data_IF_845972620011
#
_entry.id   IF_845972620011
#
_cell.length_a   1.000
_cell.length_b   1.000
_cell.length_c   1.000
_cell.angle_alpha   90.00
_cell.angle_beta   90.00
_cell.angle_gamma   90.00
#
_symmetry.space_group_name_H-M   'P 1'
#
loop_
_entity.id
_entity.type
_entity.pdbx_description
1 polymer ?
#
# COMPACT_ATOMS: atom_id res chain seq x y z
N UNK A 1 -6.51 19.76 16.13
CA UNK A 1 -5.63 18.26 16.78
C UNK A 1 -6.57 17.30 17.01
N UNK A 2 -6.34 16.31 16.48
CA UNK A 2 -6.91 14.58 16.54
C UNK A 2 -7.23 14.22 18.00
N UNK A 3 -8.11 13.43 18.21
CA UNK A 3 -8.11 12.64 19.64
C UNK A 3 -7.27 11.77 19.70
N UNK A 4 -6.24 11.97 20.57
CA UNK A 4 -4.79 10.50 20.24
C UNK A 4 -6.04 8.93 20.74
N UNK A 5 -6.96 9.55 21.33
CA UNK A 5 -7.85 8.07 22.26
C UNK A 5 -8.44 7.22 21.04
N UNK A 6 -8.39 7.50 19.92
CA UNK A 6 -8.68 7.04 18.89
C UNK A 6 -8.08 6.46 17.56
N UNK A 7 -6.78 7.01 17.61
CA UNK A 7 -5.47 6.51 16.82
C UNK A 7 -5.04 5.56 17.88
N UNK A 8 -5.25 5.83 19.29
CA UNK A 8 -4.40 4.95 20.39
C UNK A 8 -4.74 3.56 20.48
N UNK A 9 -5.91 3.46 19.78
CA UNK A 9 -7.03 1.72 19.49
C UNK A 9 -5.88 0.85 18.29
N UNK A 10 -5.33 1.61 17.22
CA UNK A 10 -4.57 0.92 16.16
C UNK A 10 -2.96 0.70 16.08
N UNK A 11 -3.12 0.14 15.42
CA UNK A 11 -1.16 -0.57 15.28
C UNK A 11 -1.04 0.30 13.59
N UNK A 12 0.17 1.10 14.36
CA UNK A 12 0.16 1.62 12.58
C UNK A 12 1.55 1.09 11.45
N UNK A 13 1.96 1.13 10.50
CA UNK A 13 3.28 0.81 10.09
C UNK A 13 3.29 2.45 8.72
N UNK A 14 4.90 2.57 8.37
CA UNK A 14 4.74 3.80 7.92
C UNK A 14 6.05 3.48 6.64
N UNK A 15 5.00 3.91 5.60
CA UNK A 15 5.41 3.93 3.99
C UNK A 15 6.60 4.68 3.82
N UNK A 16 8.10 3.50 3.61
CA UNK A 16 9.38 4.47 3.31
C UNK A 16 9.40 4.78 2.35
N UNK A 17 9.06 4.42 1.41
CA UNK A 17 9.00 5.10 -0.24
C UNK A 17 8.54 6.49 -0.09
N UNK A 18 7.70 7.06 0.78
CA UNK A 18 7.06 8.53 0.79
C UNK A 18 7.29 9.32 2.36
N UNK A 19 7.77 8.45 3.27
CA UNK A 19 8.20 8.92 4.24
C UNK A 19 9.79 8.85 4.49
N UNK A 20 10.35 9.76 5.59
CA UNK A 20 12.11 9.46 5.25
C UNK A 20 12.73 8.99 4.26
N UNK A 21 11.68 9.47 2.80
CA UNK A 21 12.19 10.16 1.71
C UNK A 21 14.05 10.98 1.32
N UNK A 22 14.13 11.70 2.39
CA UNK A 22 14.77 12.35 2.49
C UNK A 22 16.18 12.01 2.85
N UNK A 23 16.14 10.69 3.39
CA UNK A 23 17.45 9.56 3.35
C UNK A 23 17.64 8.14 2.19
N UNK A 24 18.75 8.18 2.05
CA UNK A 24 19.51 6.92 1.28
C UNK A 24 18.33 5.20 1.78
N UNK A 25 17.60 4.84 0.82
CA UNK A 25 16.68 3.49 0.90
C UNK A 25 17.30 2.85 2.08
N UNK A 26 18.41 2.16 2.65
CA UNK A 26 19.44 1.59 3.63
C UNK A 26 19.02 2.14 4.68
N UNK A 27 18.77 3.53 4.85
CA UNK A 27 19.36 4.29 6.44
C UNK A 27 17.49 4.28 6.75
N UNK A 28 16.27 4.34 5.93
CA UNK A 28 14.94 4.46 6.21
C UNK A 28 14.44 3.77 7.48
N UNK A 29 14.68 2.51 7.32
CA UNK A 29 14.26 1.58 8.26
C UNK A 29 14.77 1.74 10.14
N UNK A 30 16.29 2.18 9.85
CA UNK A 30 16.41 2.51 11.08
C UNK A 30 16.32 4.06 11.49
N UNK A 31 15.90 5.07 10.72
CA UNK A 31 15.26 6.56 10.92
C UNK A 31 13.53 6.41 11.12
N UNK A 32 12.93 5.19 11.32
CA UNK A 32 11.43 5.18 11.39
C UNK A 32 12.05 4.18 12.73
N UNK A 33 12.70 3.22 13.24
CA UNK A 33 12.54 2.92 14.32
C UNK A 33 13.40 3.70 15.12
N UNK A 34 14.17 4.95 15.18
CA UNK A 34 14.62 5.65 16.26
C UNK A 34 13.12 7.10 16.06
N UNK A 35 12.19 7.13 15.06
CA UNK A 35 10.58 7.79 15.26
C UNK A 35 10.57 7.02 15.93
N UNK A 36 10.19 5.77 16.63
CA UNK A 36 9.49 4.96 17.20
C UNK A 36 8.71 3.63 16.48
N UNK A 37 8.78 3.58 15.28
CA UNK A 37 7.99 2.34 14.58
C UNK A 37 9.01 1.57 14.56
N UNK A 38 7.89 0.23 14.34
CA UNK A 38 8.78 -1.48 14.27
C UNK A 38 7.77 -1.68 13.36
N UNK A 39 7.07 -0.99 12.55
CA UNK A 39 6.52 -1.52 11.41
C UNK A 39 6.69 -0.69 9.87
N UNK A 40 7.28 -1.23 9.14
CA UNK A 40 7.05 -0.54 7.78
C UNK A 40 6.58 -0.92 6.67
N UNK A 41 6.38 -0.13 5.01
CA UNK A 41 6.01 -0.73 3.97
C UNK A 41 6.78 -0.18 3.32
N UNK A 42 6.58 -0.91 1.54
CA UNK A 42 7.19 -0.61 0.82
C UNK A 42 6.60 -0.51 -0.38
N UNK A 43 6.84 0.74 -1.51
CA UNK A 43 6.60 0.16 -2.86
C UNK A 43 7.84 -0.36 -2.93
N UNK A 44 7.84 -0.92 -4.50
CA UNK A 44 9.14 -1.67 -5.00
C UNK A 44 9.81 -1.22 -5.28
N UNK A 45 11.28 -1.33 -4.21
CA UNK A 45 12.01 -0.61 -3.75
C UNK A 45 13.27 -0.40 -4.93
N UNK A 46 13.70 -1.21 -5.90
CA UNK A 46 14.47 -1.48 -7.20
C UNK A 46 14.09 -0.77 -7.97
N UNK A 47 12.96 0.21 -8.31
CA UNK A 47 12.85 1.10 -9.37
C UNK A 47 12.37 -0.07 -10.61
N UNK A 48 13.14 -0.03 -11.96
CA UNK A 48 12.75 -0.55 -13.07
C UNK A 48 12.91 -2.40 -13.02
N UNK A 49 13.36 -2.62 -11.91
CA UNK A 49 14.68 -4.12 -12.07
C UNK A 49 13.16 -4.78 -11.13
N UNK A 50 12.97 -5.94 -11.58
CA UNK A 50 12.14 -7.06 -12.04
C UNK A 50 12.56 -7.32 -11.13
N UNK A 51 14.02 -7.86 -11.40
CA UNK A 51 14.70 -9.31 -10.50
C UNK A 51 16.49 -8.67 -9.68
N UNK A 52 16.11 -7.77 -9.08
CA UNK A 52 17.62 -7.61 -8.40
C UNK A 52 17.90 -8.60 -8.11
N UNK A 53 19.52 -8.53 -8.21
CA UNK A 53 20.55 -9.43 -7.41
C UNK A 53 20.37 -9.54 -5.94
N UNK A 54 20.86 -11.09 -5.62
CA UNK A 54 21.00 -11.36 -4.64
C UNK A 54 21.35 -10.26 -3.52
N UNK A 55 22.57 -10.13 -3.78
CA UNK A 55 23.06 -9.00 -3.17
C UNK A 55 22.57 -7.44 -2.67
N UNK A 56 21.70 -7.17 -3.70
CA UNK A 56 20.82 -5.83 -3.52
C UNK A 56 19.95 -6.17 -2.39
N UNK A 57 19.20 -7.40 -2.81
CA UNK A 57 17.67 -7.96 -1.72
C UNK A 57 18.56 -8.43 -0.55
N UNK A 58 19.67 -8.92 -0.22
CA UNK A 58 20.48 -9.05 1.06
C UNK A 58 20.52 -7.84 1.98
N UNK A 59 21.20 -6.77 1.11
CA UNK A 59 21.62 -5.23 1.64
C UNK A 59 20.08 -4.69 1.76
N UNK A 60 18.93 -4.26 1.63
CA UNK A 60 17.81 -4.26 2.02
C UNK A 60 17.36 -5.21 3.55
N UNK A 61 17.24 -6.46 3.19
CA UNK A 61 16.82 -7.26 4.38
C UNK A 61 17.67 -7.26 5.64
N UNK A 62 19.05 -6.93 5.28
CA UNK A 62 20.00 -6.43 6.30
C UNK A 62 19.69 -4.66 6.93
N UNK A 63 19.18 -4.11 6.33
CA UNK A 63 18.59 -2.72 6.91
C UNK A 63 17.12 -2.98 7.52
N UNK A 64 16.53 -3.27 7.24
CA UNK A 64 15.30 -4.21 8.27
C UNK A 64 15.91 -4.92 9.65
N UNK A 65 16.04 -5.80 9.20
CA UNK A 65 16.61 -6.68 10.44
C UNK A 65 17.65 -6.04 11.80
N UNK A 66 18.57 -5.15 10.82
CA UNK A 66 19.38 -4.34 11.97
C UNK A 66 18.80 -3.42 12.57
N UNK A 67 17.62 -2.62 11.55
CA UNK A 67 17.02 -1.55 12.39
C UNK A 67 15.98 -2.38 13.68
N UNK A 68 15.58 -3.39 13.38
CA UNK A 68 14.44 -4.33 14.02
C UNK A 68 13.44 -3.65 13.93
N UNK A 69 12.67 -3.13 12.28
CA UNK A 69 11.34 -3.13 11.83
C UNK A 69 11.48 -3.71 10.82
N UNK A 70 9.80 -4.65 10.94
CA UNK A 70 9.23 -5.79 10.64
C UNK A 70 8.79 -5.23 9.15
N UNK A 71 9.11 -5.23 7.91
CA UNK A 71 8.43 -5.15 6.76
C UNK A 71 6.95 -5.79 6.54
N UNK A 72 6.07 -4.53 6.51
CA UNK A 72 4.75 -5.54 6.67
C UNK A 72 3.73 -5.61 5.69
N UNK A 73 4.01 -4.52 4.32
CA UNK A 73 3.51 -4.16 3.05
C UNK A 73 4.72 -4.43 2.11
N UNK A 74 4.50 -4.71 1.00
CA UNK A 74 5.19 -4.69 -0.23
C UNK A 74 4.55 -4.65 -1.66
N UNK A 75 4.63 -3.23 -2.62
CA UNK A 75 4.35 -3.55 -4.11
C UNK A 75 5.43 -4.90 -4.29
N UNK A 76 4.27 -5.49 -5.46
CA UNK A 76 4.92 -6.13 -6.86
C UNK A 76 4.94 -4.31 -7.54
N UNK A 77 6.41 -5.57 -8.11
CA UNK A 77 7.19 -3.82 -9.39
C UNK A 77 5.55 -2.98 -9.76
N UNK A 78 6.00 -1.78 -9.60
CA UNK A 78 5.27 -0.93 -9.56
C UNK A 78 5.12 0.34 -10.64
N UNK A 79 6.27 0.34 -10.56
CA UNK A 79 6.93 1.69 -11.64
C UNK A 79 6.62 3.07 -10.85
N UNK A 80 6.21 2.96 -9.97
CA UNK A 80 5.94 4.80 -10.03
C UNK A 80 6.93 5.27 -9.73
N UNK A 81 8.71 4.84 -9.51
CA UNK A 81 9.48 5.57 -9.00
C UNK A 81 9.84 6.86 -10.32
N UNK A 82 9.40 6.27 -11.41
CA UNK A 82 9.40 6.58 -12.87
C UNK A 82 8.48 8.18 -12.78
N UNK A 83 7.47 7.85 -11.87
CA UNK A 83 6.60 9.32 -11.92
C UNK A 83 5.25 9.05 -13.09
N UNK A 84 5.60 8.05 -14.22
CA UNK A 84 4.93 7.74 -14.87
C UNK A 84 3.82 6.62 -15.32
N UNK A 85 4.11 5.33 -14.77
CA UNK A 85 3.27 4.39 -14.45
C UNK A 85 2.74 4.57 -13.05
N UNK A 86 1.27 3.67 -12.98
CA UNK A 86 0.93 3.27 -12.04
C UNK A 86 0.31 2.00 -11.73
N UNK A 87 1.53 1.26 -11.47
CA UNK A 87 1.20 -0.42 -12.05
C UNK A 87 2.17 -1.06 -13.55
N UNK A 88 2.04 -2.18 -13.64
CA UNK A 88 2.76 -2.87 -14.65
C UNK A 88 1.99 -3.76 -15.18
N UNK A 89 0.82 -4.65 -14.24
CA UNK A 89 0.37 -5.71 -14.54
C UNK A 89 -0.39 -5.68 -15.90
N UNK A 90 -1.76 -4.63 -15.80
CA UNK A 90 -2.64 -4.82 -16.83
C UNK A 90 -1.36 -4.00 -18.24
N UNK A 91 -0.11 -3.65 -18.63
CA UNK A 91 0.23 -3.05 -19.55
C UNK A 91 0.81 -3.98 -20.12
N UNK A 92 0.26 -4.66 -21.59
CA UNK A 92 1.03 -5.66 -21.99
C UNK A 92 2.23 -5.74 -22.42
N UNK A 93 2.94 -4.74 -22.79
CA UNK A 93 4.71 -4.47 -23.05
C UNK A 93 5.58 -5.00 -21.39
N UNK A 94 4.68 -4.71 -20.68
CA UNK A 94 5.03 -5.09 -19.04
C UNK A 94 5.41 -6.49 -18.84
N UNK A 95 3.81 -6.83 -18.65
CA UNK A 95 3.23 -8.13 -18.78
C UNK A 95 4.72 -9.30 -17.96
N UNK A 96 5.70 -9.83 -19.35
CA UNK A 96 6.63 -10.68 -18.65
C UNK A 96 7.34 -9.82 -17.64
N UNK A 97 7.28 -8.44 -17.25
CA UNK A 97 8.50 -8.17 -16.55
C UNK A 97 8.01 -8.13 -15.14
N UNK A 98 6.37 -8.02 -15.15
CA UNK A 98 5.66 -8.25 -13.63
C UNK A 98 5.76 -9.58 -13.52
N UNK A 99 5.59 -10.83 -14.37
CA UNK A 99 5.33 -11.87 -14.19
C UNK A 99 6.96 -12.57 -13.62
N UNK A 100 7.67 -12.10 -13.89
CA UNK A 100 9.05 -12.48 -13.52
C UNK A 100 9.84 -12.04 -12.11
N UNK A 101 8.58 -10.44 -11.67
CA UNK A 101 9.09 -10.07 -10.46
C UNK A 101 8.25 -10.71 -9.46
N UNK A 102 6.84 -11.43 -9.39
CA UNK A 102 6.07 -12.14 -8.85
C UNK A 102 6.95 -13.18 -7.90
N UNK A 103 7.81 -14.05 -8.42
CA UNK A 103 8.45 -14.95 -7.53
C UNK A 103 9.47 -14.31 -6.41
N UNK A 104 9.98 -13.29 -7.08
CA UNK A 104 11.29 -12.48 -6.60
C UNK A 104 10.44 -11.35 -5.24
N UNK A 105 9.59 -10.64 -5.46
CA UNK A 105 9.00 -10.50 -4.65
C UNK A 105 7.87 -10.94 -3.69
N UNK A 106 7.91 -12.16 -4.22
CA UNK A 106 6.77 -12.85 -2.78
C UNK A 106 8.34 -13.70 -2.14
N UNK A 107 9.31 -14.39 -2.39
CA UNK A 107 10.45 -14.51 -2.09
C UNK A 107 11.02 -13.59 -0.94
N UNK A 108 11.21 -11.93 -1.46
CA UNK A 108 11.60 -11.25 -0.41
C UNK A 108 10.60 -10.72 0.57
N UNK A 109 9.47 -10.90 0.34
CA UNK A 109 8.39 -10.55 1.66
C UNK A 109 8.33 -12.02 2.48
N UNK A 110 8.65 -13.45 1.94
CA UNK A 110 8.89 -14.06 2.89
C UNK A 110 9.59 -14.22 3.89
N UNK A 111 11.10 -13.93 2.98
CA UNK A 111 11.97 -13.26 4.04
C UNK A 111 12.45 -12.84 4.88
N UNK A 112 11.35 -12.08 5.30
CA UNK A 112 10.62 -10.46 5.86
C UNK A 112 9.92 -10.80 6.75
N UNK A 113 9.22 -11.80 6.58
CA UNK A 113 7.87 -12.02 7.05
C UNK A 113 6.60 -11.00 6.55
N UNK A 114 6.96 -10.16 5.95
CA UNK A 114 5.39 -9.46 5.17
C UNK A 114 4.26 -10.14 4.85
N UNK A 115 3.15 -10.04 5.20
CA UNK A 115 1.85 -10.61 4.91
C UNK A 115 1.35 -9.96 4.07
N UNK A 116 1.55 -8.86 3.56
CA UNK A 116 0.23 -7.89 2.26
C UNK A 116 1.45 -7.62 0.95
N UNK A 117 1.03 -7.77 -0.10
CA UNK A 117 1.96 -7.76 -1.24
C UNK A 117 0.48 -6.84 -1.86
N UNK A 118 0.95 -5.72 -2.60
CA UNK A 118 -0.12 -4.70 -3.18
C UNK A 118 0.46 -4.58 -4.51
N UNK A 119 -0.42 -4.53 -5.67
CA UNK A 119 -0.39 -5.16 -7.21
C UNK A 119 -1.09 -3.87 -7.77
N UNK A 120 -0.83 -3.08 -8.20
CA UNK A 120 -0.95 -1.86 -9.05
C UNK A 120 -1.47 -2.19 -10.55
N UNK A 121 -2.78 -1.72 -10.51
CA UNK A 121 -3.03 -2.03 -11.48
C UNK A 121 -2.73 -2.13 -13.03
N UNK A 122 -2.28 -0.61 -13.07
CA UNK A 122 -1.42 0.26 -14.19
C UNK A 122 -2.53 0.74 -15.24
N UNK A 123 -1.98 2.00 -15.78
CA UNK A 123 -2.75 2.95 -16.78
C UNK A 123 -3.46 1.87 -18.10
N UNK A 124 -4.61 2.91 -18.03
CA UNK A 124 -5.12 2.94 -19.42
C UNK A 124 -3.97 2.71 -20.44
N UNK A 125 -3.74 2.30 -21.39
CA UNK A 125 -2.94 2.56 -22.83
C UNK A 125 -3.22 3.00 -23.78
N UNK A 126 -3.02 4.15 -24.39
CA UNK A 126 -3.62 4.34 -25.95
C UNK A 126 -3.36 3.75 -26.93
N UNK A 127 -4.95 2.91 -27.73
CA UNK A 127 -4.63 2.08 -28.51
C UNK A 127 -4.73 0.86 -28.43
N UNK A 128 -4.92 0.29 -27.12
CA UNK A 128 -5.51 -0.90 -26.46
C UNK A 128 -6.45 -1.07 -25.77
N UNK A 129 -7.18 -2.17 -26.25
CA UNK A 129 -8.66 -2.42 -26.14
C UNK A 129 -9.00 -2.57 -24.13
N UNK A 130 -9.79 -1.14 -23.36
CA UNK A 130 -9.70 -1.88 -21.95
C UNK A 130 -9.89 -2.84 -21.80
N UNK A 131 -11.02 -3.96 -22.55
CA UNK A 131 -11.19 -5.70 -22.03
C UNK A 131 -10.06 -6.26 -22.01
N UNK A 132 -9.12 -5.89 -22.96
CA UNK A 132 -7.73 -6.86 -23.19
C UNK A 132 -7.18 -6.45 -22.13
N UNK A 133 -6.89 -5.29 -21.62
CA UNK A 133 -6.18 -5.10 -20.46
C UNK A 133 -6.53 -5.76 -19.29
N UNK A 134 -7.82 -5.69 -19.07
CA UNK A 134 -8.65 -6.15 -17.99
C UNK A 134 -8.43 -7.80 -17.52
N UNK A 135 -8.27 -8.46 -18.77
CA UNK A 135 -8.62 -9.90 -19.41
C UNK A 135 -6.99 -10.27 -18.54
N UNK A 136 -6.20 -9.12 -19.00
CA UNK A 136 -4.54 -9.49 -18.56
C UNK A 136 -4.20 -9.08 -17.70
N UNK A 137 -4.96 -8.59 -16.44
CA UNK A 137 -5.05 -7.71 -15.55
C UNK A 137 -5.21 -8.84 -14.53
N UNK A 138 -6.36 -9.43 -15.03
CA UNK A 138 -6.58 -10.97 -14.08
C UNK A 138 -6.08 -11.86 -13.91
N UNK A 139 -5.23 -12.12 -15.12
CA UNK A 139 -4.55 -13.31 -15.23
C UNK A 139 -3.19 -13.17 -14.26
N UNK A 140 -2.71 -11.80 -14.35
CA UNK A 140 -1.64 -11.46 -13.83
C UNK A 140 -1.58 -11.20 -12.25
N UNK A 141 -2.77 -10.59 -11.54
CA UNK A 141 -3.44 -11.04 -10.47
C UNK A 141 -3.53 -12.23 -9.49
N UNK A 142 -4.13 -13.49 -10.67
CA UNK A 142 -4.51 -14.49 -10.29
C UNK A 142 -2.50 -15.27 -10.33
N UNK A 143 -2.26 -15.08 -10.54
CA UNK A 143 -1.00 -15.46 -9.99
C UNK A 143 -0.03 -14.64 -9.48
N UNK A 144 -0.34 -13.57 -9.05
CA UNK A 144 0.03 -12.83 -7.50
C UNK A 144 -0.60 -12.96 -6.43
N UNK A 145 -1.83 -13.52 -6.93
CA UNK A 145 -2.84 -14.04 -5.52
C UNK A 145 -2.50 -15.39 -4.78
N UNK A 146 -1.96 -16.43 -5.99
CA UNK A 146 -1.39 -17.81 -5.77
C UNK A 146 -0.48 -17.72 -5.11
N UNK A 147 0.87 -17.11 -5.61
CA UNK A 147 2.59 -16.53 -5.05
C UNK A 147 2.10 -15.96 -3.69
N UNK A 148 1.23 -15.11 -3.36
CA UNK A 148 0.84 -14.30 -1.80
C UNK A 148 -0.14 -15.93 -1.06
N UNK A 149 -0.64 -16.59 -1.69
CA UNK A 149 -0.83 -17.49 -0.53
C UNK A 149 0.16 -18.14 -0.06
N UNK A 150 0.90 -18.82 -1.03
CA UNK A 150 2.04 -19.34 -0.68
C UNK A 150 3.07 -19.67 0.58
N UNK A 151 3.10 -17.76 0.66
CA UNK A 151 3.71 -17.21 1.39
C UNK A 151 2.76 -17.17 2.88
N UNK A 152 1.65 -17.45 3.01
CA UNK A 152 0.67 -17.15 3.86
C UNK A 152 0.29 -15.31 3.69
N UNK A 153 0.70 -14.53 2.86
CA UNK A 153 0.18 -13.47 2.32
C UNK A 153 -1.20 -13.29 1.75
N UNK A 154 -2.13 -11.98 1.85
CA UNK A 154 -2.64 -11.82 1.37
C UNK A 154 -2.38 -10.42 0.09
N UNK A 155 -3.11 -10.82 -1.02
CA UNK A 155 -2.98 -10.02 -2.37
C UNK A 155 -3.59 -8.84 -2.11
N UNK A 156 -3.14 -7.24 -2.52
CA UNK A 156 -3.80 -6.06 -1.87
C UNK A 156 -4.44 -5.82 -3.60
N UNK A 157 -5.78 -5.02 -3.69
CA UNK A 157 -5.62 -4.43 -4.67
C UNK A 157 -6.29 -2.82 -4.40
N UNK A 158 -5.98 -1.92 -5.03
CA UNK A 158 -5.70 -0.51 -4.49
C UNK A 158 -6.46 0.16 -5.35
N UNK A 159 -7.83 1.36 -5.05
CA UNK A 159 -8.20 2.36 -6.00
C UNK A 159 -7.19 3.62 -5.71
N UNK A 160 -6.51 4.65 -6.92
CA UNK A 160 -6.21 5.48 -6.97
C UNK A 160 -6.92 6.69 -7.13
N UNK A 161 -5.93 8.01 -6.59
CA UNK A 161 -6.89 9.47 -7.34
C UNK A 161 -7.03 9.55 -8.75
N UNK A 162 -8.05 9.84 -9.46
CA UNK A 162 -7.89 10.08 -10.62
C UNK A 162 -7.22 11.78 -10.97
N UNK A 163 -6.89 12.74 -10.27
CA UNK A 163 -6.01 14.11 -10.54
C UNK A 163 -4.61 13.88 -10.49
N UNK A 164 -4.23 12.30 -9.44
CA UNK A 164 -2.74 12.26 -10.01
C UNK A 164 -2.63 11.02 -10.81
N UNK A 165 -3.61 10.39 -10.89
CA UNK A 165 -3.71 9.33 -11.88
C UNK A 165 -4.68 9.01 -12.98
N UNK A 166 -4.91 9.92 -13.86
CA UNK A 166 -5.38 10.13 -14.81
C UNK A 166 -6.34 9.17 -15.77
N UNK A 167 -5.56 8.28 -15.83
CA UNK A 167 -5.55 6.74 -16.40
C UNK A 167 -5.67 5.40 -16.00
N UNK A 168 -5.60 5.64 -14.77
CA UNK A 168 -5.73 4.39 -13.82
C UNK A 168 -7.20 3.75 -13.50
N UNK A 169 -7.59 2.72 -13.90
CA UNK A 169 -9.11 2.51 -14.42
C UNK A 169 -9.74 2.57 -12.50
N UNK A 170 -9.21 1.74 -11.98
CA UNK A 170 -9.60 1.71 -10.58
C UNK A 170 -9.81 3.12 -10.12
N UNK A 171 -10.57 3.86 -10.01
CA UNK A 171 -10.57 5.02 -8.85
C UNK A 171 -11.99 5.17 -8.45
N UNK A 172 -12.40 3.72 -7.65
CA UNK A 172 -13.77 3.92 -6.47
C UNK A 172 -13.37 3.03 -5.64
N UNK A 173 -13.68 2.65 -4.42
CA UNK A 173 -14.00 1.58 -3.73
C UNK A 173 -14.17 0.28 -4.29
N UNK A 174 -15.44 0.56 -4.29
CA UNK A 174 -16.16 -0.23 -5.54
C UNK A 174 -15.81 -1.35 -6.83
N UNK A 175 -15.14 -0.10 -7.91
CA UNK A 175 -14.33 -0.61 -8.40
C UNK A 175 -13.02 -1.84 -8.08
N UNK A 176 -12.39 -0.94 -7.23
CA UNK A 176 -11.51 -1.96 -6.44
C UNK A 176 -12.03 -3.22 -6.07
N UNK A 177 -12.81 -3.25 -5.07
CA UNK A 177 -13.80 -4.61 -4.72
C UNK A 177 -14.55 -5.52 -5.78
N UNK A 178 -14.55 -4.73 -6.89
CA UNK A 178 -14.98 -6.02 -7.64
C UNK A 178 -13.89 -6.67 -8.34
N UNK A 179 -12.70 -6.18 -8.53
CA UNK A 179 -12.01 -6.70 -9.10
C UNK A 179 -11.19 -7.64 -7.74
N UNK A 180 -11.32 -7.33 -6.48
CA UNK A 180 -10.68 -8.24 -5.27
C UNK A 180 -11.58 -9.66 -5.77
N UNK A 181 -13.20 -9.70 -6.20
CA UNK A 181 -13.78 -10.34 -6.14
C UNK A 181 -13.69 -11.51 -7.16
N UNK A 182 -13.62 -10.91 -7.96
CA UNK A 182 -13.08 -11.36 -9.24
C UNK A 182 -12.14 -12.74 -9.66
N UNK A 183 -10.49 -11.75 -8.93
CA UNK A 183 -9.69 -12.51 -8.73
C UNK A 183 -10.02 -13.74 -7.44
N UNK A 184 -10.72 -13.53 -6.05
CA UNK A 184 -11.22 -14.46 -5.52
C UNK A 184 -11.85 -15.50 -5.70
N UNK A 185 -12.74 -15.06 -7.22
CA UNK A 185 -13.64 -16.78 -8.11
C UNK A 185 -12.65 -17.22 -8.60
N UNK A 186 -11.88 -16.27 -9.72
CA UNK A 186 -10.72 -17.15 -10.34
C UNK A 186 -10.00 -18.13 -9.72
N UNK A 187 -9.52 -17.79 -8.65
CA UNK A 187 -8.15 -18.77 -7.42
C UNK A 187 -9.29 -19.64 -6.69
N UNK A 188 -10.59 -19.57 -5.79
CA UNK A 188 -10.99 -20.05 -5.16
C UNK A 188 -10.08 -19.79 -3.49
N UNK A 189 -9.43 -19.01 -3.62
CA UNK A 189 -8.40 -18.49 -2.37
C UNK A 189 -8.98 -17.51 -1.14
N UNK A 190 -9.26 -16.67 -1.84
CA UNK A 190 -10.22 -15.63 -0.74
C UNK A 190 -8.76 -15.18 -0.23
N UNK A 191 -8.14 -14.71 -0.60
CA UNK A 191 -6.66 -14.11 -0.60
C UNK A 191 -6.42 -12.38 -1.03
N UNK A 192 -7.43 -12.45 -1.98
CA UNK A 192 -7.88 -10.85 -2.05
C UNK A 192 -7.88 -9.84 -1.71
N UNK A 193 -7.70 -9.09 -1.22
CA UNK A 193 -8.49 -8.09 -0.38
C UNK A 193 -7.80 -6.38 -1.13
N UNK A 194 -9.44 -5.81 0.10
CA UNK A 194 -9.41 -4.32 -0.73
C UNK A 194 -8.35 -3.46 0.46
N UNK A 195 -7.19 -2.85 -0.23
CA UNK A 195 -6.20 -1.86 0.07
C UNK A 195 -7.31 -0.34 0.08
N UNK A 196 -7.99 0.14 1.04
CA UNK A 196 -8.38 1.16 1.30
C UNK A 196 -7.81 2.24 1.78
N UNK A 197 -7.15 3.10 0.79
CA UNK A 197 -6.47 4.78 1.34
C UNK A 197 -7.73 5.31 0.75
N UNK A 198 -7.66 5.92 2.55
CA UNK A 198 -8.77 7.18 2.14
C UNK A 198 -8.23 8.18 1.96
N UNK A 199 -7.25 8.64 1.27
CA UNK A 199 -6.31 10.17 0.51
C UNK A 199 -7.17 9.86 -1.20
N UNK A 200 -6.60 8.30 -1.42
CA UNK A 200 -6.95 8.13 -2.99
C UNK A 200 -8.69 8.65 -2.95
N UNK A 201 -9.72 7.78 -2.08
CA UNK A 201 -10.96 7.69 -2.32
C UNK A 201 -11.43 9.21 -1.67
N UNK A 202 -11.22 10.09 -1.05
CA UNK A 202 -11.17 11.26 -0.56
C UNK A 202 -10.85 12.66 -1.81
N UNK A 203 -10.08 11.99 -2.29
CA UNK A 203 -9.67 13.10 -3.53
C UNK A 203 -10.34 12.92 -4.96
N UNK A 204 -10.89 11.47 -4.74
CA UNK A 204 -12.40 11.01 -5.85
C UNK A 204 -13.20 11.56 -5.54
N UNK A 205 -13.77 12.26 -4.49
CA UNK A 205 -14.78 12.65 -3.80
C UNK A 205 -15.86 11.82 -2.85
N UNK A 206 -15.58 10.35 -2.67
CA UNK A 206 -15.79 9.48 -2.35
C UNK A 206 -16.25 9.56 -0.81
N UNK A 207 -17.71 9.16 -0.06
CA UNK A 207 -18.00 9.34 1.29
C UNK A 207 -17.14 8.09 1.86
N UNK A 208 -16.53 8.24 2.88
CA UNK A 208 -14.91 7.49 3.35
C UNK A 208 -15.74 6.91 4.76
N UNK A 209 -17.14 7.30 5.06
CA UNK A 209 -18.17 7.29 6.17
C UNK A 209 -18.89 5.85 5.44
N UNK A 210 -19.23 6.29 4.03
CA UNK A 210 -20.04 4.93 3.54
C UNK A 210 -19.03 3.63 3.09
N UNK A 211 -17.62 4.30 2.65
CA UNK A 211 -16.84 2.87 2.18
C UNK A 211 -16.86 2.12 3.66
N UNK A 212 -16.29 2.51 4.55
CA UNK A 212 -16.29 1.55 5.61
C UNK A 212 -17.40 1.09 5.74
N UNK A 213 -18.54 1.32 6.25
CA UNK A 213 -19.75 0.45 6.24
C UNK A 213 -20.25 -0.04 5.44
N UNK A 214 -19.42 -0.11 3.89
CA UNK A 214 -20.19 -0.97 2.77
C UNK A 214 -19.18 -2.36 2.78
N UNK A 215 -17.81 -2.08 2.96
CA UNK A 215 -16.30 -3.02 2.36
C UNK A 215 -15.39 -2.86 3.27
N UNK A 216 -15.68 -2.53 5.04
CA UNK A 216 -14.48 -2.60 5.80
C UNK A 216 -14.37 -4.30 6.31
N UNK A 217 -15.11 -5.22 6.17
CA UNK A 217 -14.92 -6.95 5.96
C UNK A 217 -14.16 -7.11 4.46
N UNK A 218 -13.86 -6.36 3.65
CA UNK A 218 -12.97 -6.29 2.41
C UNK A 218 -11.68 -5.94 2.53
N UNK A 219 -11.43 -5.29 3.33
CA UNK A 219 -10.11 -4.58 3.95
C UNK A 219 -8.92 -5.10 4.23
N UNK A 220 -7.89 -5.29 3.53
CA UNK A 220 -6.77 -6.32 4.14
C UNK A 220 -5.55 -5.28 4.56
N UNK A 221 -5.80 -3.89 4.28
CA UNK A 221 -4.70 -2.90 4.71
C UNK A 221 -5.48 -1.50 4.39
N UNK A 222 -5.46 -0.58 5.71
CA UNK A 222 -5.92 0.87 5.51
C UNK A 222 -4.66 2.05 4.92
N UNK A 223 -4.70 2.52 4.62
CA UNK A 223 -3.65 4.16 4.29
C UNK A 223 -4.41 5.35 4.55
N UNK A 224 -3.37 5.84 5.16
CA UNK A 224 -4.22 7.08 5.69
C UNK A 224 -2.86 8.39 4.85
N UNK A 225 -3.61 9.35 4.39
CA UNK A 225 -3.10 10.86 3.97
C UNK A 225 -4.24 11.66 4.47
N UNK A 226 -3.72 13.12 4.79
CA UNK A 226 -4.70 13.84 4.73
C UNK A 226 -5.05 14.99 3.33
N UNK A 227 -6.54 15.09 2.95
CA UNK A 227 -6.84 15.66 1.51
C UNK A 227 -7.24 16.80 2.28
N UNK A 228 -6.25 18.16 1.09
CA UNK A 228 -5.61 17.70 -0.56
C UNK A 228 -4.77 17.33 -0.66
N UNK A 229 -3.80 17.89 0.67
CA UNK A 229 -2.28 17.83 0.74
C UNK A 229 -1.42 16.65 0.60
N UNK A 230 -1.90 15.98 0.72
CA UNK A 230 -1.08 14.26 1.14
C UNK A 230 0.14 14.55 2.38
N UNK A 231 -0.68 15.37 3.38
CA UNK A 231 0.69 15.36 4.33
C UNK A 231 -0.27 14.36 5.47
N UNK A 232 0.15 14.67 6.83
CA UNK A 232 0.02 14.14 8.04
C UNK A 232 -1.49 14.30 8.21
N UNK A 233 -2.00 13.71 9.24
CA UNK A 233 -3.10 13.76 9.68
C UNK A 233 -3.58 14.96 10.54
N UNK A 234 -4.93 15.89 10.04
CA UNK A 234 -4.99 16.93 10.76
C UNK A 234 -4.25 18.42 9.80
N UNK A 235 -4.24 17.96 8.68
CA UNK A 235 -3.06 19.18 8.18
C UNK A 235 -4.46 19.35 6.46
N UNK A 236 -5.65 18.97 6.96
CA UNK A 236 -6.70 18.85 5.68
C UNK A 236 -8.03 17.99 6.48
N UNK A 237 -9.33 17.99 5.49
CA UNK A 237 -10.11 18.00 5.58
C UNK A 237 -11.08 16.63 6.11
N UNK A 238 -10.16 15.46 6.79
CA UNK A 238 -10.47 14.57 6.59
C UNK A 238 -11.05 14.40 8.06
N UNK A 239 -11.88 13.91 8.62
CA UNK A 239 -11.94 13.96 10.22
C UNK A 239 -11.57 12.09 10.70
N UNK A 240 -10.27 12.56 10.72
CA UNK A 240 -9.83 10.95 11.20
C UNK A 240 -10.09 10.63 12.60
N UNK A 241 -10.59 11.57 13.52
CA UNK A 241 -11.27 11.08 14.63
C UNK A 241 -12.61 10.41 14.46
N UNK A 242 -13.70 10.56 13.88
CA UNK A 242 -14.32 9.36 12.97
C UNK A 242 -13.91 8.68 12.54
N UNK A 243 -13.58 8.49 11.53
CA UNK A 243 -13.01 7.41 10.56
C UNK A 243 -12.36 5.89 11.36
N UNK A 244 -11.10 6.65 12.35
CA UNK A 244 -10.64 5.65 13.35
C UNK A 244 -11.81 5.03 14.27
N UNK A 245 -12.18 6.07 14.68
CA UNK A 245 -13.59 5.40 15.98
C UNK A 245 -14.36 4.23 14.84
N UNK A 246 -14.94 4.53 13.79
CA UNK A 246 -15.40 3.46 13.01
C UNK A 246 -14.97 2.19 12.48
N UNK A 247 -13.63 2.62 12.22
CA UNK A 247 -12.96 1.25 11.64
C UNK A 247 -12.80 0.13 12.66
N UNK A 248 -12.64 0.74 14.17
CA UNK A 248 -13.03 -0.06 15.40
C UNK A 248 -13.75 -0.49 15.06
N UNK A 249 -15.00 0.40 15.57
CA UNK A 249 -16.43 0.06 15.58
C UNK A 249 -16.93 -1.77 14.87
N UNK A 250 -15.99 -1.26 13.42
CA UNK A 250 -16.13 -2.06 12.36
C UNK A 250 -15.26 -3.89 12.32
N UNK A 251 -14.78 -3.49 13.75
CA UNK A 251 -13.52 -4.72 13.48
C UNK A 251 -12.60 -4.77 13.09
N UNK A 252 -12.05 -3.56 12.17
CA UNK A 252 -10.89 -3.84 11.59
C UNK A 252 -9.55 -3.78 12.52
N UNK A 253 -8.74 -4.85 12.52
CA UNK A 253 -7.72 -5.45 13.46
C UNK A 253 -6.47 -5.34 12.55
N UNK A 254 -6.51 -4.59 11.27
CA UNK A 254 -5.11 -4.80 10.45
C UNK A 254 -4.46 -3.16 10.86
N UNK A 255 -3.12 -3.27 9.92
CA UNK A 255 -2.18 -1.89 10.20
C UNK A 255 -2.52 -0.93 9.87
N UNK A 256 -2.40 0.69 9.80
CA UNK A 256 -2.65 1.35 9.28
C UNK A 256 -1.69 2.08 8.87
N UNK A 257 -1.50 2.12 7.25
CA UNK A 257 -0.04 2.52 6.93
C UNK A 257 0.05 4.28 6.63
N UNK A 258 0.78 4.50 7.27
CA UNK A 258 1.01 6.19 6.95
C UNK A 258 1.62 6.61 5.78
N UNK A 259 1.17 6.65 4.86
CA UNK A 259 1.46 7.05 3.33
C UNK A 259 0.97 8.46 2.80
N UNK A 260 1.80 9.61 3.46
CA UNK A 260 1.68 10.93 3.34
C UNK A 260 3.48 11.36 3.05
N UNK A 261 3.31 12.89 2.74
CA UNK A 261 4.53 13.64 2.66
C UNK A 261 4.37 14.56 3.71
N UNK A 262 5.63 14.68 4.11
CA UNK A 262 5.62 15.82 5.21
C UNK A 262 5.29 16.92 4.87
N UNK A 263 4.65 18.10 5.99
CA UNK A 263 4.46 18.81 5.63
C UNK A 263 5.35 20.21 5.94
N UNK A 264 6.49 19.80 6.51
CA UNK A 264 7.70 20.53 6.78
C UNK A 264 8.71 19.86 5.84
N UNK A 265 8.71 19.09 5.41
CA UNK A 265 9.80 18.70 4.39
C UNK A 265 10.41 17.56 5.44
N UNK A 266 10.28 17.27 6.78
CA UNK A 266 11.28 16.55 7.06
C UNK A 266 10.30 15.32 8.12
N UNK A 267 10.41 13.95 7.98
CA UNK A 267 9.60 13.14 7.97
C UNK A 267 9.13 12.77 9.59
N UNK A 268 11.17 13.30 10.40
CA UNK A 268 10.45 13.14 11.84
C UNK A 268 9.51 14.22 12.87
N UNK A 269 9.30 15.58 12.01
CA UNK A 269 8.13 16.18 12.37
C UNK A 269 7.05 16.21 12.17
N UNK A 270 6.98 15.52 10.82
CA UNK A 270 5.52 15.17 10.79
C UNK A 270 4.46 14.19 11.56
N UNK A 271 4.78 13.50 13.01
CA UNK A 271 4.01 12.76 13.98
C UNK A 271 3.71 13.46 15.06
N UNK A 272 3.43 14.08 14.73
CA UNK A 272 3.07 15.28 16.28
C UNK A 272 1.32 14.78 16.88
N UNK A 273 0.88 14.27 15.62
CA UNK A 273 -0.48 13.76 15.79
C UNK A 273 -1.10 12.69 16.55
N UNK A 274 0.73 11.46 16.10
CA UNK A 274 0.76 10.36 16.86
C UNK A 274 1.63 10.28 18.03
N UNK A 275 0.87 9.81 19.03
CA UNK A 275 2.36 10.12 20.28
C UNK A 275 3.29 8.89 19.93
N UNK A 276 4.31 9.21 20.77
CA UNK A 276 5.32 7.90 20.32
C UNK A 276 5.33 6.50 20.84
N UNK A 277 4.79 6.71 21.78
CA UNK A 277 4.22 5.41 22.71
C UNK A 277 3.13 4.49 22.08
N UNK A 278 2.58 4.80 20.73
CA UNK A 278 1.29 4.74 20.17
C UNK A 278 1.69 4.20 18.66
N UNK A 279 3.10 4.47 18.24
CA UNK A 279 3.54 4.20 16.84
C UNK A 279 4.38 2.65 16.59
N UNK A 280 4.72 2.27 17.99
CA UNK A 280 5.16 0.45 17.58
C UNK A 280 3.81 -0.36 17.21
N UNK A 281 4.01 -1.30 16.51
CA UNK A 281 3.00 -1.92 16.80
C UNK A 281 2.70 -2.55 17.87
N UNK A 282 1.32 -2.90 18.04
CA UNK A 282 0.81 -3.81 19.59
C UNK A 282 1.03 -5.61 19.19
#
# INVERSE_FOLDING_TARGET
MIDVTAASKHSYTVNLSILFSELPLLERPAAAAAAGFTAAELWWPFGLDATPSQAEQDELRKAFTDAGVQLTGLNFLDDISTGVAKGTLSVPADSERFRANIPVAAGLADSLGTKALNALYGNRIEGVDPAEQDELALENLVLAAKAAHEIGAILLIEALNKPEAPAYPLVSAAAAVEVVDKVNEATGLGNAKFLCDFYHLARNGEDLVAVIDNYADRFGHVQIADNPGRNEPGTGEIDYEDLLARLTAAGYTGRIGLEYRPSTGVSADSFEWLPREHRAAK
#
